data_IF_449472425215
#
_entry.id   IF_449472425215
#
_cell.length_a   1.000
_cell.length_b   1.000
_cell.length_c   1.000
_cell.angle_alpha   90.00
_cell.angle_beta   90.00
_cell.angle_gamma   90.00
#
_symmetry.space_group_name_H-M   'P 1'
#
loop_
_entity.id
_entity.type
_entity.pdbx_description
1 polymer ?
#
# COMPACT_ATOMS: atom_id res chain seq x y z
N UNK A 1 5.00 -11.76 -14.91
CA UNK A 1 4.45 -10.66 -14.14
C UNK A 1 4.89 -9.18 -14.57
N UNK A 2 3.37 -8.43 -14.71
CA UNK A 2 3.60 -7.39 -15.08
C UNK A 2 4.41 -6.70 -14.30
N UNK A 3 4.97 -5.56 -15.02
CA UNK A 3 5.65 -4.31 -14.14
C UNK A 3 5.05 -3.86 -13.59
N UNK A 4 4.03 -3.16 -13.66
CA UNK A 4 2.84 -2.20 -12.82
C UNK A 4 2.24 -2.85 -11.79
N UNK A 5 1.92 -4.32 -12.08
CA UNK A 5 1.14 -4.88 -10.93
C UNK A 5 1.63 -6.41 -10.49
N UNK A 6 2.19 -6.47 -9.86
CA UNK A 6 2.02 -8.23 -8.87
C UNK A 6 1.75 -8.70 -7.62
N UNK A 7 1.30 -9.45 -7.78
CA UNK A 7 0.66 -10.07 -6.54
C UNK A 7 2.25 -11.41 -6.20
N UNK A 8 2.39 -11.10 -4.93
CA UNK A 8 3.72 -11.50 -4.35
C UNK A 8 3.74 -12.40 -3.56
N UNK A 9 2.41 -13.16 -2.92
CA UNK A 9 2.04 -13.91 -2.31
C UNK A 9 0.33 -13.76 -1.79
N UNK A 10 0.11 -14.91 -1.71
CA UNK A 10 -1.06 -15.24 -1.48
C UNK A 10 -1.48 -16.19 -0.86
N UNK A 11 -2.19 -16.11 0.70
CA UNK A 11 -2.64 -16.93 1.40
C UNK A 11 -4.11 -17.42 1.95
N UNK A 12 -4.89 -18.37 2.09
CA UNK A 12 -6.13 -18.74 2.65
C UNK A 12 -5.69 -18.66 4.14
N UNK A 13 -6.19 -17.27 5.16
CA UNK A 13 -6.54 -17.43 6.48
C UNK A 13 -8.03 -17.77 7.12
N UNK A 14 -8.35 -18.00 8.48
CA UNK A 14 -9.47 -18.25 8.54
C UNK A 14 -10.50 -16.84 8.77
N UNK A 15 -10.02 -15.12 8.78
CA UNK A 15 -10.22 -14.33 8.81
C UNK A 15 -10.37 -13.71 7.17
N UNK A 16 -10.17 -14.82 5.99
CA UNK A 16 -10.50 -14.28 4.53
C UNK A 16 -9.36 -14.64 3.72
N UNK A 17 -8.99 -14.14 2.60
CA UNK A 17 -8.16 -14.60 1.54
C UNK A 17 -7.62 -13.34 2.22
N UNK A 18 -5.71 -13.48 2.19
CA UNK A 18 -4.84 -12.52 2.44
C UNK A 18 -4.26 -12.57 1.52
N UNK A 19 -3.70 -11.48 0.46
CA UNK A 19 -2.93 -10.91 -0.46
C UNK A 19 -1.68 -9.89 -0.37
N UNK A 20 -0.81 -10.24 -0.41
CA UNK A 20 0.30 -9.18 -0.63
C UNK A 20 0.82 -8.34 -2.06
N UNK A 21 0.84 -7.59 -2.82
CA UNK A 21 0.76 -7.07 -3.81
C UNK A 21 1.53 -5.57 -4.26
N UNK A 22 2.19 -5.67 -4.74
CA UNK A 22 3.35 -4.27 -5.61
C UNK A 22 1.94 -3.67 -6.72
N UNK A 23 2.13 -2.53 -6.54
CA UNK A 23 1.66 -1.47 -7.88
C UNK A 23 2.57 -0.61 -8.08
N UNK A 24 2.90 0.07 -9.02
CA UNK A 24 3.40 0.72 -9.44
C UNK A 24 2.55 1.78 -9.88
N UNK A 25 2.48 3.00 -9.13
CA UNK A 25 1.80 4.42 -9.42
C UNK A 25 2.04 5.37 -10.27
N UNK A 26 1.66 5.40 -11.65
CA UNK A 26 2.45 5.77 -13.18
C UNK A 26 2.05 7.28 -12.81
N UNK A 27 1.44 7.90 -12.09
CA UNK A 27 0.74 9.54 -11.79
C UNK A 27 2.17 10.09 -10.57
N UNK A 28 2.46 9.19 -9.98
CA UNK A 28 3.75 9.51 -8.59
C UNK A 28 4.88 9.07 -9.23
N UNK A 29 5.08 9.36 -10.45
CA UNK A 29 6.63 9.12 -11.05
C UNK A 29 6.79 7.21 -11.45
N UNK A 30 6.24 6.94 -11.23
CA UNK A 30 6.04 5.20 -11.16
C UNK A 30 6.31 4.81 -10.23
N UNK A 31 6.24 5.32 -8.82
CA UNK A 31 6.46 4.59 -7.19
C UNK A 31 6.07 3.35 -7.24
N UNK A 32 6.57 2.71 -6.57
CA UNK A 32 6.18 1.15 -6.09
C UNK A 32 4.92 0.98 -4.70
N UNK A 33 4.45 0.53 -4.60
CA UNK A 33 3.42 0.80 -3.46
C UNK A 33 3.16 -0.44 -2.97
N UNK A 34 3.39 -1.45 -2.15
CA UNK A 34 3.12 -2.57 -1.24
C UNK A 34 1.55 -2.47 -0.59
N UNK A 35 0.75 -3.53 -0.60
CA UNK A 35 -0.63 -3.29 0.08
C UNK A 35 -0.84 -4.39 0.20
N UNK A 36 -1.82 -4.40 1.13
CA UNK A 36 -1.96 -5.82 2.04
C UNK A 36 -3.82 -5.98 2.21
N UNK A 37 -4.28 -7.00 1.49
CA UNK A 37 -5.72 -6.86 1.18
C UNK A 37 -6.43 -8.30 2.08
N UNK A 38 -7.44 -7.88 2.58
CA UNK A 38 -8.23 -8.73 3.55
C UNK A 38 -9.43 -9.36 2.60
N UNK A 39 -9.42 -10.40 1.63
CA UNK A 39 -10.37 -10.47 0.57
C UNK A 39 -11.03 -9.16 0.16
N UNK A 40 -11.73 -8.71 -0.32
CA UNK A 40 -11.77 -7.05 -1.22
C UNK A 40 -11.35 -5.67 -0.14
N UNK A 41 -10.62 -6.04 1.37
CA UNK A 41 -10.49 -4.70 1.38
C UNK A 41 -8.94 -4.36 1.76
N UNK A 42 -8.79 -3.31 2.38
CA UNK A 42 -7.45 -3.20 2.14
C UNK A 42 -6.75 -2.99 3.68
N UNK A 43 -6.38 -3.58 4.20
CA UNK A 43 -5.35 -3.67 5.63
C UNK A 43 -4.61 -3.06 5.89
N UNK A 44 -3.19 -2.70 4.58
CA UNK A 44 -2.52 -1.83 5.14
C UNK A 44 -1.67 -1.35 3.33
N UNK A 45 -0.82 -0.17 3.72
CA UNK A 45 -0.49 0.17 2.04
C UNK A 45 0.83 1.13 2.53
N UNK A 46 2.02 1.06 1.97
CA UNK A 46 3.33 1.76 2.28
C UNK A 46 3.24 3.24 2.29
N UNK A 47 1.79 3.68 1.72
CA UNK A 47 1.99 5.08 0.75
C UNK A 47 0.73 6.32 2.24
N UNK A 48 0.02 5.16 3.15
CA UNK A 48 -0.64 5.40 4.31
C UNK A 48 0.23 5.98 5.52
N UNK A 49 1.36 5.35 5.67
CA UNK A 49 2.31 5.83 6.46
C UNK A 49 2.49 6.87 6.13
N UNK A 50 3.55 7.00 4.88
CA UNK A 50 4.38 7.58 4.51
C UNK A 50 3.23 9.46 4.22
N UNK A 51 1.62 9.69 3.81
CA UNK A 51 1.04 10.58 4.25
C UNK A 51 0.98 11.35 5.50
N UNK A 52 1.02 10.12 6.51
CA UNK A 52 0.45 10.71 7.95
C UNK A 52 1.30 11.17 8.37
N UNK A 53 3.29 10.81 8.09
CA UNK A 53 4.19 11.44 8.30
C UNK A 53 4.20 13.01 7.59
N UNK A 54 4.06 12.59 6.53
CA UNK A 54 4.19 13.95 5.86
C UNK A 54 2.73 14.96 6.31
N UNK A 55 1.89 14.70 6.66
CA UNK A 55 0.95 15.72 7.41
C UNK A 55 1.19 16.11 8.49
N UNK A 56 2.11 15.03 9.26
CA UNK A 56 2.47 15.96 10.90
C UNK A 56 3.71 16.15 10.76
N UNK A 57 4.48 16.27 9.58
CA UNK A 57 5.20 17.56 9.88
C UNK A 57 5.11 18.69 8.70
N UNK A 58 3.94 18.55 8.11
CA UNK A 58 3.07 20.17 7.78
C UNK A 58 2.24 20.46 8.92
N UNK A 59 1.87 19.92 9.57
CA UNK A 59 0.75 20.38 10.98
C UNK A 59 1.93 21.01 11.96
N UNK A 60 3.01 20.40 12.27
CA UNK A 60 3.76 20.67 13.58
C UNK A 60 4.96 21.45 12.95
N UNK A 61 5.32 22.41 11.28
CA UNK A 61 6.07 22.96 11.42
C UNK A 61 5.71 25.16 11.33
N UNK A 62 4.70 24.62 11.79
CA UNK A 62 3.49 25.70 12.17
C UNK A 62 3.55 26.26 13.29
N UNK A 63 4.58 25.61 14.49
CA UNK A 63 4.63 25.04 15.97
C UNK A 63 6.03 26.10 16.18
#
# INVERSE_FOLDING_TARGET
MSRDFAELDFRETSLGELSLRRRRILSLGGMEVFEVKLGDAFLMSSLFHEVEVALAHLGLSEL
#
